data_IF_939282332195
#
_entry.id   IF_939282332195
#
_cell.length_a   1.000
_cell.length_b   1.000
_cell.length_c   1.000
_cell.angle_alpha   90.00
_cell.angle_beta   90.00
_cell.angle_gamma   90.00
#
_symmetry.space_group_name_H-M   'P 1'
#
loop_
_entity.id
_entity.type
_entity.pdbx_description
1 polymer ?
#
# COMPACT_ATOMS: atom_id res chain seq x y z
N UNK A 1 22.64 -66.66 -40.99
CA UNK A 1 24.06 -67.02 -40.32
C UNK A 1 24.38 -66.36 -39.83
N UNK A 2 25.02 -66.94 -38.42
CA UNK A 2 25.12 -67.72 -37.47
C UNK A 2 26.55 -67.71 -37.00
N UNK A 3 26.26 -67.65 -35.49
CA UNK A 3 27.92 -68.34 -34.67
C UNK A 3 28.76 -67.10 -34.49
N UNK A 4 29.29 -66.89 -33.27
CA UNK A 4 29.58 -67.81 -32.21
C UNK A 4 29.23 -67.42 -30.86
N UNK A 5 28.45 -68.56 -29.93
CA UNK A 5 28.95 -69.04 -28.61
C UNK A 5 30.71 -68.80 -28.21
N UNK A 6 31.04 -68.97 -27.38
CA UNK A 6 30.95 -69.92 -26.10
C UNK A 6 32.41 -69.23 -24.90
N UNK A 7 32.02 -69.06 -23.45
CA UNK A 7 31.89 -69.68 -22.12
C UNK A 7 33.47 -70.29 -21.85
N UNK A 8 33.85 -70.03 -20.50
CA UNK A 8 33.08 -69.99 -19.35
C UNK A 8 33.20 -69.08 -18.88
N UNK A 9 33.31 -68.71 -16.98
CA UNK A 9 32.82 -69.60 -16.05
C UNK A 9 31.92 -68.93 -14.68
N UNK A 10 32.34 -69.80 -13.68
CA UNK A 10 30.98 -69.25 -12.49
C UNK A 10 32.28 -69.48 -10.95
N UNK A 11 32.20 -69.17 -10.25
CA UNK A 11 30.66 -68.51 -9.33
C UNK A 11 31.66 -67.66 -8.49
N UNK A 12 30.53 -66.56 -7.54
CA UNK A 12 29.67 -67.43 -6.32
C UNK A 12 28.86 -65.75 -5.73
N UNK A 13 27.72 -66.80 -5.44
CA UNK A 13 26.92 -65.56 -4.86
C UNK A 13 26.97 -65.60 -3.52
N UNK A 14 27.14 -64.55 -2.62
CA UNK A 14 26.64 -63.72 -1.11
C UNK A 14 25.35 -62.61 -1.26
N UNK A 15 24.29 -62.82 -0.35
CA UNK A 15 23.54 -61.77 0.09
C UNK A 15 24.24 -60.75 0.83
N UNK A 16 23.75 -59.72 0.49
CA UNK A 16 24.00 -58.40 1.07
C UNK A 16 22.41 -57.74 1.00
N UNK A 17 21.83 -57.14 1.98
CA UNK A 17 20.67 -56.63 2.56
C UNK A 17 20.01 -55.42 1.85
N UNK A 18 19.01 -54.69 1.80
CA UNK A 18 18.47 -54.13 1.06
C UNK A 18 18.40 -53.14 2.77
N UNK A 19 18.74 -51.88 2.51
CA UNK A 19 18.40 -50.60 3.42
C UNK A 19 17.46 -50.30 3.32
N UNK A 20 16.43 -49.75 4.35
CA UNK A 20 15.22 -49.60 4.02
C UNK A 20 15.14 -48.29 3.44
N UNK A 21 14.10 -47.76 2.80
CA UNK A 21 13.52 -46.15 2.60
C UNK A 21 13.86 -45.11 3.78
N UNK A 22 14.47 -44.48 3.74
CA UNK A 22 14.44 -43.09 4.48
C UNK A 22 13.69 -42.04 3.69
N UNK A 23 12.29 -42.03 3.90
CA UNK A 23 11.68 -41.01 3.40
C UNK A 23 12.53 -39.76 4.19
N UNK A 24 12.98 -38.76 3.80
CA UNK A 24 13.14 -37.15 4.24
C UNK A 24 11.90 -36.46 4.08
N UNK A 25 11.85 -36.19 5.35
CA UNK A 25 10.37 -35.20 4.91
C UNK A 25 10.85 -33.75 5.25
N UNK A 26 11.27 -33.25 4.22
CA UNK A 26 11.55 -31.99 4.39
C UNK A 26 10.29 -31.30 4.29
N UNK A 27 10.33 -30.95 6.08
CA UNK A 27 9.74 -29.91 6.50
C UNK A 27 9.70 -28.44 6.67
N UNK A 28 9.40 -27.77 5.47
CA UNK A 28 9.49 -26.67 5.00
C UNK A 28 8.40 -25.60 6.16
N UNK A 29 9.61 -25.40 6.99
CA UNK A 29 8.76 -23.98 8.26
C UNK A 29 9.03 -22.86 7.63
N UNK A 30 7.70 -22.64 7.11
CA UNK A 30 7.19 -21.61 6.61
C UNK A 30 7.01 -20.41 7.93
N UNK A 31 7.86 -19.44 8.09
CA UNK A 31 7.84 -18.72 9.25
C UNK A 31 6.64 -17.52 8.39
N UNK A 32 5.74 -17.83 8.72
CA UNK A 32 4.61 -16.80 8.94
C UNK A 32 5.31 -15.51 9.98
N UNK A 33 5.65 -14.34 9.11
CA UNK A 33 6.32 -13.28 9.93
C UNK A 33 4.60 -12.48 10.04
N UNK A 34 3.70 -12.54 11.13
CA UNK A 34 2.84 -11.91 11.33
C UNK A 34 3.28 -10.73 11.97
N UNK A 35 2.60 -9.75 12.15
CA UNK A 35 2.80 -8.38 12.42
C UNK A 35 2.71 -8.56 14.21
N UNK A 36 3.38 -9.16 15.24
CA UNK A 36 3.11 -9.15 16.63
C UNK A 36 2.98 -8.15 17.12
N UNK A 37 1.88 -7.51 17.39
CA UNK A 37 1.01 -6.69 18.05
C UNK A 37 1.17 -7.38 19.73
N UNK A 38 2.25 -7.39 20.25
CA UNK A 38 2.69 -6.89 21.79
C UNK A 38 4.12 -7.30 22.36
N UNK A 39 4.28 -6.72 23.72
CA UNK A 39 6.02 -7.01 24.37
C UNK A 39 7.03 -6.69 24.12
N UNK A 40 7.60 -5.10 24.18
CA UNK A 40 8.30 -4.72 24.75
C UNK A 40 8.34 -4.56 26.28
N UNK A 41 8.61 -5.30 27.14
CA UNK A 41 8.84 -5.03 28.93
C UNK A 41 10.53 -4.62 28.53
N UNK A 42 10.13 -3.18 29.76
CA UNK A 42 11.97 -2.96 30.34
C UNK A 42 11.15 -1.79 31.82
N UNK A 43 11.31 -1.72 32.60
CA UNK A 43 11.62 -0.92 33.75
C UNK A 43 11.18 0.63 33.45
N UNK A 44 10.39 1.18 33.65
CA UNK A 44 10.16 2.17 35.14
C UNK A 44 8.67 2.99 35.51
N UNK A 45 9.13 2.40 37.04
CA UNK A 45 7.92 3.06 37.31
C UNK A 45 6.30 3.60 37.49
N UNK A 46 5.43 2.85 37.76
CA UNK A 46 3.97 3.07 38.34
C UNK A 46 3.75 3.78 39.07
N UNK A 47 2.55 4.17 39.61
CA UNK A 47 1.36 4.01 38.69
C UNK A 47 0.73 5.78 38.67
N UNK A 48 -0.23 6.27 38.10
CA UNK A 48 -1.30 6.79 38.17
C UNK A 48 -2.64 6.18 37.92
N UNK A 49 -3.57 6.07 38.23
CA UNK A 49 -5.09 5.21 37.96
C UNK A 49 -5.60 5.79 37.29
N UNK A 50 -5.98 5.45 35.82
CA UNK A 50 -6.88 5.73 35.10
C UNK A 50 -7.77 4.83 35.28
N UNK A 51 -9.22 4.84 36.13
CA UNK A 51 -10.62 4.16 36.27
C UNK A 51 -11.38 3.69 35.19
N UNK A 52 -11.15 2.70 35.32
CA UNK A 52 -12.19 1.74 34.07
C UNK A 52 -13.17 2.49 34.48
N UNK A 53 -14.60 3.03 33.44
CA UNK A 53 -15.82 3.54 33.26
C UNK A 53 -16.46 2.08 32.18
N UNK A 54 -17.52 1.81 32.59
CA UNK A 54 -18.10 0.83 31.92
C UNK A 54 -19.00 1.32 30.49
N UNK A 55 -18.65 1.67 29.73
CA UNK A 55 -19.25 1.61 28.35
C UNK A 55 -20.33 0.65 28.22
N UNK A 56 -21.92 1.41 28.61
CA UNK A 56 -23.08 0.33 28.57
C UNK A 56 -23.62 -0.20 27.15
N UNK A 57 -24.28 -1.32 26.81
CA UNK A 57 -24.99 -2.22 25.66
C UNK A 57 -25.21 -1.72 25.02
N UNK A 58 -24.85 -1.70 23.57
CA UNK A 58 -25.70 -0.72 22.29
C UNK A 58 -27.26 -0.63 22.33
N UNK A 59 -27.64 0.59 22.08
CA UNK A 59 -28.98 0.85 22.11
C UNK A 59 -29.63 2.06 21.65
N UNK A 60 -30.23 1.84 20.60
CA UNK A 60 -31.12 2.72 19.89
C UNK A 60 -30.26 3.70 18.86
N UNK A 61 -29.42 4.77 19.29
CA UNK A 61 -28.55 5.96 18.78
C UNK A 61 -28.22 5.83 17.28
N UNK A 62 -27.64 4.30 16.76
CA UNK A 62 -26.59 3.92 15.57
C UNK A 62 -27.27 4.43 14.69
N UNK A 63 -29.24 3.93 15.11
CA UNK A 63 -29.94 3.88 13.70
C UNK A 63 -30.30 5.41 13.00
N UNK A 64 -30.63 6.08 13.90
CA UNK A 64 -30.57 7.17 13.73
C UNK A 64 -29.58 8.15 12.73
N UNK A 65 -28.44 8.23 13.06
CA UNK A 65 -27.38 8.65 13.30
C UNK A 65 -26.92 8.29 11.20
N UNK A 66 -27.04 6.75 10.93
CA UNK A 66 -27.22 5.96 9.51
C UNK A 66 -27.50 6.53 8.43
N UNK A 67 -29.27 6.79 9.01
CA UNK A 67 -30.69 7.60 8.08
C UNK A 67 -29.74 8.89 7.82
N UNK A 68 -29.70 9.74 8.34
CA UNK A 68 -29.11 11.20 8.40
C UNK A 68 -28.33 11.47 7.68
N UNK A 69 -26.71 10.44 7.50
CA UNK A 69 -25.92 10.46 6.62
C UNK A 69 -26.22 10.07 5.41
N UNK A 70 -26.97 9.22 4.48
CA UNK A 70 -27.30 8.04 3.76
C UNK A 70 -28.67 9.89 3.36
N UNK A 71 -28.73 10.70 3.40
CA UNK A 71 -29.63 11.86 2.60
C UNK A 71 -28.80 13.33 2.30
N UNK A 72 -27.22 13.15 2.35
CA UNK A 72 -26.61 14.01 2.14
C UNK A 72 -26.37 14.45 0.55
N UNK A 73 -26.94 15.56 0.22
CA UNK A 73 -26.87 15.39 -1.21
C UNK A 73 -25.51 15.93 -1.96
N UNK A 74 -24.88 15.93 -3.12
CA UNK A 74 -23.50 15.60 -3.23
C UNK A 74 -22.82 17.25 -3.07
N UNK A 75 -23.07 18.04 -2.98
CA UNK A 75 -22.13 19.24 -2.87
C UNK A 75 -21.94 19.30 -1.25
N UNK A 76 -23.26 19.24 -0.41
CA UNK A 76 -23.01 18.67 1.13
C UNK A 76 -21.84 17.78 1.39
N UNK A 77 -21.53 16.64 0.50
CA UNK A 77 -20.91 15.51 0.62
C UNK A 77 -19.36 16.34 0.34
N UNK A 78 -19.25 16.95 -0.47
CA UNK A 78 -18.17 17.71 -0.96
C UNK A 78 -17.25 18.53 -0.19
N UNK A 79 -18.53 19.49 0.68
CA UNK A 79 -18.26 20.16 1.83
C UNK A 79 -17.67 19.49 2.80
N UNK A 80 -18.42 18.46 3.12
CA UNK A 80 -17.66 17.74 4.40
C UNK A 80 -16.49 16.65 4.54
N UNK A 81 -16.48 16.45 2.89
CA UNK A 81 -14.93 15.67 2.51
C UNK A 81 -13.82 17.18 2.92
N UNK A 82 -14.03 18.14 2.00
CA UNK A 82 -13.26 18.91 2.27
C UNK A 82 -12.38 19.62 3.75
N UNK A 83 -13.72 19.49 4.61
CA UNK A 83 -13.48 20.00 5.95
C UNK A 83 -12.94 18.97 6.41
N UNK A 84 -13.17 17.59 6.23
CA UNK A 84 -11.95 16.40 7.05
C UNK A 84 -10.67 16.61 6.61
N UNK A 85 -10.41 16.84 5.18
CA UNK A 85 -9.16 16.76 4.46
C UNK A 85 -8.27 18.49 4.93
N UNK A 86 -8.99 19.07 5.46
CA UNK A 86 -8.27 19.84 5.90
C UNK A 86 -7.53 19.84 7.51
N UNK A 87 -8.46 19.90 8.01
CA UNK A 87 -8.18 19.31 9.29
C UNK A 87 -7.37 18.04 9.64
N UNK A 88 -7.60 16.78 8.57
CA UNK A 88 -6.41 16.20 8.86
C UNK A 88 -4.88 16.40 7.95
N UNK A 89 -5.10 17.54 6.71
CA UNK A 89 -3.77 17.85 6.72
C UNK A 89 -3.03 19.30 7.86
N UNK A 90 -3.51 19.59 8.37
CA UNK A 90 -3.28 21.20 8.78
C UNK A 90 -3.27 20.93 10.91
N UNK A 91 -4.60 20.06 10.71
CA UNK A 91 -4.81 19.93 12.53
C UNK A 91 -4.11 18.99 13.48
N UNK A 92 -3.61 18.06 12.24
CA UNK A 92 -2.57 16.92 12.68
C UNK A 92 -1.38 16.88 12.21
N UNK A 93 -0.74 18.15 12.44
CA UNK A 93 0.74 18.34 12.08
C UNK A 93 1.73 17.37 12.79
N UNK A 94 2.59 16.73 11.87
CA UNK A 94 3.51 16.08 12.41
C UNK A 94 5.05 16.97 12.23
N UNK A 95 6.28 16.48 12.94
CA UNK A 95 7.51 16.95 12.80
C UNK A 95 8.51 16.25 12.64
N UNK A 96 9.59 16.70 12.12
CA UNK A 96 10.57 16.01 11.31
C UNK A 96 11.89 15.18 12.32
N UNK A 97 11.68 15.66 13.75
CA UNK A 97 12.39 15.37 14.34
C UNK A 97 12.14 14.33 15.18
N UNK A 98 10.58 14.24 15.71
CA UNK A 98 9.64 12.79 16.40
C UNK A 98 9.54 11.83 15.56
N UNK A 99 8.49 12.41 14.40
CA UNK A 99 8.40 10.94 13.04
C UNK A 99 9.27 10.71 12.27
N UNK A 100 9.23 9.43 12.13
CA UNK A 100 9.97 8.77 10.98
C UNK A 100 9.42 8.71 9.37
N UNK A 101 10.49 8.80 8.45
CA UNK A 101 10.09 8.55 6.89
C UNK A 101 8.55 7.79 7.12
N UNK A 102 8.16 7.01 7.74
CA UNK A 102 7.26 6.08 7.29
C UNK A 102 5.81 7.24 7.96
N UNK A 103 5.80 7.71 9.05
CA UNK A 103 4.65 8.82 9.21
C UNK A 103 4.59 9.80 8.28
N UNK A 104 5.42 10.73 7.97
CA UNK A 104 5.90 11.98 7.38
C UNK A 104 5.84 11.48 5.66
N UNK A 105 6.14 10.50 4.96
CA UNK A 105 5.75 9.91 3.75
C UNK A 105 4.48 9.53 3.51
N UNK A 106 3.57 8.51 4.78
CA UNK A 106 1.99 8.63 4.26
C UNK A 106 1.36 9.64 4.31
N UNK A 107 1.78 11.02 5.49
CA UNK A 107 1.16 12.20 5.20
C UNK A 107 1.27 13.05 3.18
N UNK A 108 2.66 12.56 2.82
CA UNK A 108 2.84 13.05 1.73
C UNK A 108 2.09 11.82 0.69
N UNK A 109 1.83 10.79 0.97
CA UNK A 109 0.98 10.08 0.31
C UNK A 109 -0.61 10.72 -0.23
N UNK A 110 -1.13 11.56 1.32
CA UNK A 110 -2.42 12.22 0.92
C UNK A 110 -2.25 13.14 0.05
N UNK A 111 -1.58 14.19 0.48
CA UNK A 111 -1.43 15.74 -0.03
C UNK A 111 0.04 16.36 -0.82
N UNK A 112 0.62 15.23 -1.29
CA UNK A 112 1.80 15.44 -2.05
C UNK A 112 2.79 16.13 -1.56
N UNK A 113 3.13 17.34 -2.49
CA UNK A 113 4.07 18.73 -1.83
C UNK A 113 3.25 19.66 -1.49
N UNK A 114 1.95 19.77 -0.88
CA UNK A 114 1.39 20.60 -0.16
C UNK A 114 1.53 20.14 1.96
N UNK A 115 1.70 18.58 2.00
CA UNK A 115 2.21 17.87 2.83
C UNK A 115 3.13 18.52 3.77
N UNK A 116 3.03 19.64 4.66
CA UNK A 116 4.13 19.82 5.19
C UNK A 116 4.45 19.64 6.86
N UNK A 117 5.31 19.05 7.30
CA UNK A 117 5.99 18.86 8.61
C UNK A 117 6.58 20.03 9.51
N UNK A 118 6.52 20.16 10.64
CA UNK A 118 7.24 21.27 11.62
C UNK A 118 8.86 20.69 11.74
N UNK A 119 9.50 21.67 11.26
CA UNK A 119 11.23 21.24 12.01
C UNK A 119 11.25 22.17 13.18
N UNK A 120 11.46 21.91 13.81
CA UNK A 120 12.13 21.68 15.44
C UNK A 120 13.25 23.47 15.04
N UNK A 121 12.70 24.38 15.64
CA UNK A 121 13.55 25.13 15.66
C UNK A 121 14.78 25.22 16.76
N UNK A 122 15.91 25.41 16.36
CA UNK A 122 16.98 25.85 17.53
C UNK A 122 16.57 26.90 18.09
N UNK A 123 16.49 27.27 19.46
CA UNK A 123 15.72 28.20 20.52
C UNK A 123 17.07 29.64 19.88
N UNK A 124 16.83 30.47 19.27
CA UNK A 124 17.50 32.19 19.00
C UNK A 124 17.94 32.59 20.27
N UNK A 125 19.16 32.44 20.56
CA UNK A 125 20.08 32.52 21.68
C UNK A 125 19.62 33.78 22.61
N UNK A 126 18.79 34.90 22.32
CA UNK A 126 18.31 36.44 22.87
C UNK A 126 16.16 36.12 23.30
N UNK A 127 15.72 34.59 22.85
CA UNK A 127 14.78 34.81 23.52
C UNK A 127 13.19 35.35 22.64
N UNK A 128 13.51 35.61 21.99
CA UNK A 128 12.20 36.68 21.21
C UNK A 128 11.37 34.94 20.55
N UNK A 129 10.59 35.01 21.31
CA UNK A 129 8.94 34.62 21.66
C UNK A 129 8.85 34.85 20.68
N UNK A 130 8.25 34.48 19.15
CA UNK A 130 7.46 35.21 18.18
C UNK A 130 7.63 34.46 17.05
N UNK A 131 8.68 33.70 16.74
CA UNK A 131 8.52 33.21 15.33
C UNK A 131 7.66 32.33 15.65
N UNK A 132 6.49 31.72 14.42
CA UNK A 132 6.00 30.12 13.82
C UNK A 132 6.91 28.94 13.93
N UNK A 133 6.29 28.21 13.95
CA UNK A 133 7.25 26.68 14.11
C UNK A 133 7.78 26.87 12.18
N UNK A 134 8.87 26.52 11.88
CA UNK A 134 8.99 26.58 11.21
C UNK A 134 8.58 25.49 10.14
N UNK A 135 7.91 25.38 9.22
CA UNK A 135 7.19 24.43 8.43
C UNK A 135 7.79 23.84 6.51
N UNK A 136 8.18 22.85 6.67
CA UNK A 136 8.68 22.51 5.49
C UNK A 136 7.72 21.11 4.56
N UNK A 137 7.75 22.07 2.83
CA UNK A 137 7.23 20.00 2.50
C UNK A 137 7.82 18.93 2.60
N UNK A 138 7.51 17.47 2.78
CA UNK A 138 7.99 16.43 3.17
C UNK A 138 8.36 16.00 1.95
N UNK A 139 8.04 16.07 1.05
CA UNK A 139 8.69 15.67 -0.15
C UNK A 139 9.90 16.70 -0.93
N UNK A 140 9.81 17.96 -0.33
CA UNK A 140 11.05 18.59 -0.81
C UNK A 140 11.95 18.55 0.52
N UNK A 141 11.75 18.05 1.41
CA UNK A 141 12.67 17.71 2.79
C UNK A 141 13.03 16.33 2.09
N UNK A 142 12.59 15.33 1.83
CA UNK A 142 13.35 14.05 1.91
C UNK A 142 13.70 14.43 0.21
N UNK A 143 13.32 14.93 -0.23
CA UNK A 143 14.52 14.50 -2.33
C UNK A 143 15.85 15.80 -2.00
N UNK A 144 15.75 16.81 -1.07
CA UNK A 144 17.22 17.70 -1.04
C UNK A 144 18.63 17.22 0.03
N UNK A 145 17.87 15.60 0.32
CA UNK A 145 19.16 15.04 1.33
C UNK A 145 19.15 15.41 2.92
N UNK A 146 17.82 16.28 3.41
CA UNK A 146 17.92 16.22 4.60
C UNK A 146 18.24 15.09 5.54
N UNK A 147 18.53 14.95 6.74
CA UNK A 147 18.34 13.95 7.64
C UNK A 147 16.45 13.68 7.81
N UNK A 148 16.31 12.83 7.47
CA UNK A 148 14.74 11.93 7.90
C UNK A 148 15.01 10.70 8.74
N UNK A 149 14.48 9.90 9.64
CA UNK A 149 14.79 9.09 10.30
C UNK A 149 14.21 8.00 9.37
N UNK A 150 14.29 6.81 9.17
CA UNK A 150 14.25 6.06 8.13
C UNK A 150 14.37 6.45 6.97
N UNK A 151 15.08 7.53 5.86
CA UNK A 151 14.92 8.27 4.80
C UNK A 151 16.45 7.55 4.30
N UNK A 152 16.31 6.25 3.87
CA UNK A 152 17.48 5.87 3.61
C UNK A 152 17.59 5.16 2.02
N UNK A 153 18.57 6.13 1.14
CA UNK A 153 18.51 6.42 0.06
C UNK A 153 19.67 5.35 -0.19
N UNK A 154 20.82 4.99 -1.03
CA UNK A 154 21.90 4.03 -1.23
C UNK A 154 22.23 4.81 -2.76
N UNK A 155 23.35 5.16 -2.91
CA UNK A 155 23.74 4.87 -4.83
C UNK A 155 24.40 3.23 -4.69
N UNK A 156 23.83 2.98 -6.33
CA UNK A 156 24.41 2.27 -6.47
C UNK A 156 25.20 2.10 -8.44
N UNK A 157 25.42 0.72 -8.56
CA UNK A 157 25.83 1.27 -10.26
C UNK A 157 24.20 0.94 -10.86
N UNK A 158 23.46 0.22 -10.74
CA UNK A 158 22.18 0.53 -11.31
C UNK A 158 21.28 1.17 -10.81
N UNK A 159 21.57 2.44 -10.15
CA UNK A 159 20.47 3.61 -9.57
C UNK A 159 20.57 3.65 -8.29
N UNK A 160 19.82 4.28 -7.75
CA UNK A 160 19.29 4.52 -6.25
C UNK A 160 18.61 4.04 -5.50
N UNK A 161 19.14 2.88 -4.84
CA UNK A 161 17.58 2.33 -4.16
C UNK A 161 17.88 2.76 -2.38
N UNK A 162 16.19 2.79 -2.70
CA UNK A 162 15.91 2.82 -1.61
C UNK A 162 15.54 1.82 -0.29
N UNK A 163 16.09 1.93 1.41
CA UNK A 163 16.67 0.79 1.53
C UNK A 163 15.10 0.33 2.34
N UNK A 164 14.82 -1.06 2.89
CA UNK A 164 13.96 -1.62 3.86
C UNK A 164 14.09 -1.13 5.29
N UNK A 165 13.29 -1.27 5.74
CA UNK A 165 13.28 -1.16 7.13
C UNK A 165 11.99 -1.84 8.08
N UNK A 166 12.12 -2.81 7.83
CA UNK A 166 10.82 -4.13 8.21
C UNK A 166 10.24 -2.98 9.83
N UNK A 167 10.57 -2.16 10.86
CA UNK A 167 9.67 -1.59 11.36
C UNK A 167 9.42 0.09 11.30
N UNK A 168 8.66 0.48 11.95
CA UNK A 168 7.52 1.43 11.38
C UNK A 168 8.38 3.24 11.34
N UNK A 169 9.88 3.03 10.74
CA UNK A 169 10.73 3.91 10.58
C UNK A 169 10.96 4.57 9.31
N UNK A 170 11.12 3.32 8.44
CA UNK A 170 11.88 3.18 6.62
C UNK A 170 10.64 2.98 6.28
N UNK A 171 10.80 2.49 4.73
CA UNK A 171 9.52 1.93 3.78
C UNK A 171 9.77 0.21 4.77
N UNK A 172 8.45 -0.22 4.90
CA UNK A 172 8.27 -1.58 4.91
C UNK A 172 8.36 -2.41 4.05
N UNK A 173 7.95 -1.99 2.49
CA UNK A 173 7.97 -2.23 1.27
C UNK A 173 8.77 -2.27 0.09
N UNK A 174 9.17 -3.09 -0.60
CA UNK A 174 10.20 -2.71 -1.59
C UNK A 174 9.29 -1.69 -2.72
N UNK A 175 10.51 -0.69 -2.99
CA UNK A 175 9.57 0.42 -4.02
C UNK A 175 8.58 1.23 -3.61
N UNK A 176 8.01 1.44 -2.31
CA UNK A 176 7.11 1.54 -1.95
C UNK A 176 7.28 3.74 -1.45
N UNK A 177 8.73 4.34 -1.36
CA UNK A 177 8.58 5.62 -1.68
C UNK A 177 8.57 5.82 -2.99
N UNK A 178 9.28 5.42 -4.17
CA UNK A 178 8.69 5.37 -5.59
C UNK A 178 7.20 5.59 -6.29
N UNK A 179 6.88 4.81 -5.39
CA UNK A 179 5.04 4.60 -5.49
C UNK A 179 4.31 5.68 -5.13
N UNK A 180 4.88 5.97 -4.31
CA UNK A 180 4.41 7.34 -3.24
C UNK A 180 4.48 8.59 -4.02
N UNK A 181 6.02 8.75 -4.56
CA UNK A 181 6.59 9.89 -4.88
C UNK A 181 5.40 9.90 -6.37
N UNK A 182 5.58 8.88 -7.25
CA UNK A 182 4.78 8.62 -8.26
C UNK A 182 3.44 8.90 -8.75
N UNK A 183 2.62 9.32 -7.43
CA UNK A 183 1.08 9.70 -7.25
C UNK A 183 1.17 11.18 -7.53
N UNK A 184 2.41 12.00 -7.32
CA UNK A 184 2.27 13.54 -7.45
C UNK A 184 3.00 14.16 -8.52
N UNK A 185 2.97 15.23 -8.26
CA UNK A 185 3.83 16.47 -9.63
C UNK A 185 5.16 16.05 -9.01
N UNK A 186 5.80 15.11 -8.79
CA UNK A 186 7.05 14.39 -8.61
C UNK A 186 7.30 13.73 -9.83
N UNK A 187 8.61 14.18 -10.88
CA UNK A 187 8.72 13.59 -11.89
C UNK A 187 9.98 13.01 -12.37
N UNK A 188 9.92 12.31 -13.41
CA UNK A 188 11.48 11.24 -13.31
C UNK A 188 12.07 12.05 -13.95
N UNK A 189 12.17 13.03 -14.28
CA UNK A 189 13.62 14.36 -14.02
C UNK A 189 14.23 14.77 -12.67
N UNK A 190 13.44 15.16 -11.75
CA UNK A 190 13.60 15.93 -11.00
C UNK A 190 14.35 15.24 -9.96
N UNK A 191 15.06 15.96 -9.21
CA UNK A 191 16.45 15.72 -8.15
C UNK A 191 16.42 15.53 -7.48
N UNK A 192 16.90 14.27 -6.55
CA UNK A 192 16.97 13.47 -5.48
C UNK A 192 18.62 13.53 -4.80
N UNK A 193 18.86 14.28 -3.98
CA UNK A 193 19.94 14.67 -3.11
C UNK A 193 20.43 13.02 -2.46
N UNK A 194 21.89 12.48 -2.97
CA UNK A 194 22.30 11.02 -1.94
C UNK A 194 23.89 10.91 -1.47
N UNK A 195 23.72 11.16 -0.27
CA UNK A 195 25.46 11.17 0.27
C UNK A 195 25.97 12.62 -0.49
N UNK A 196 25.18 13.92 -0.48
CA UNK A 196 25.76 14.76 -1.07
C UNK A 196 25.62 15.11 -2.40
N UNK A 197 25.18 14.33 -3.38
CA UNK A 197 25.52 13.97 -5.12
C UNK A 197 24.13 14.21 -5.54
N UNK A 198 23.99 14.45 -6.30
CA UNK A 198 22.51 14.77 -7.00
C UNK A 198 22.56 13.57 -8.25
N UNK A 199 21.27 13.09 -8.14
CA UNK A 199 20.96 11.79 -8.85
C UNK A 199 19.83 12.45 -9.18
N UNK A 200 18.88 11.43 -9.91
CA UNK A 200 17.34 11.78 -10.72
C UNK A 200 16.47 10.65 -9.90
N UNK A 201 14.89 10.93 -9.69
CA UNK A 201 14.24 9.91 -9.42
C UNK A 201 14.03 8.58 -10.73
N UNK A 202 14.28 9.00 -11.60
CA UNK A 202 15.26 8.00 -12.89
C UNK A 202 15.69 7.06 -12.45
N UNK A 203 16.77 7.46 -11.42
CA UNK A 203 18.23 6.44 -10.80
C UNK A 203 17.30 5.99 -10.08
N UNK A 204 16.24 6.16 -9.14
CA UNK A 204 15.11 5.42 -8.09
C UNK A 204 14.38 4.36 -8.92
N UNK A 205 13.93 4.72 -10.31
CA UNK A 205 13.00 3.92 -10.97
C UNK A 205 14.17 2.79 -11.66
N UNK A 206 15.38 2.88 -12.17
CA UNK A 206 16.15 2.43 -12.75
C UNK A 206 16.60 1.53 -11.75
N UNK A 207 16.72 1.67 -10.84
CA UNK A 207 17.20 0.26 -9.30
C UNK A 207 15.77 -0.40 -9.42
N UNK A 208 14.48 -0.07 -9.12
CA UNK A 208 13.47 -0.61 -8.98
C UNK A 208 13.46 -1.68 -10.26
N UNK A 209 12.92 -0.99 -10.93
CA UNK A 209 13.38 -2.16 -13.20
C UNK A 209 14.49 -3.01 -13.01
N UNK A 210 15.76 -3.04 -12.16
CA UNK A 210 17.11 -3.67 -12.35
C UNK A 210 16.55 -4.68 -11.15
N UNK A 211 15.87 -4.75 -10.05
CA UNK A 211 15.33 -5.33 -8.74
C UNK A 211 14.54 -6.33 -9.35
N UNK A 212 13.50 -6.64 -10.61
CA UNK A 212 13.34 -7.42 -10.49
C UNK A 212 13.40 -8.94 -10.45
N UNK A 213 12.78 -9.81 -10.09
CA UNK A 213 12.78 -11.16 -10.07
C UNK A 213 11.30 -11.70 -9.93
N UNK A 214 11.46 -13.10 -10.26
CA UNK A 214 10.17 -14.05 -10.59
C UNK A 214 9.40 -13.90 -8.85
N UNK A 215 8.43 -14.10 -8.92
CA UNK A 215 7.73 -14.12 -7.29
C UNK A 215 7.58 -12.75 -6.56
N UNK A 216 8.54 -11.93 -6.87
CA UNK A 216 8.84 -10.10 -6.06
C UNK A 216 7.32 -9.83 -5.76
N UNK A 217 6.73 -9.05 -4.98
CA UNK A 217 6.17 -8.46 -4.88
C UNK A 217 6.32 -7.11 -5.19
N UNK A 218 5.47 -7.02 -6.31
CA UNK A 218 5.99 -5.50 -7.33
C UNK A 218 4.73 -4.96 -6.99
N UNK A 219 3.85 -4.83 -5.85
CA UNK A 219 2.62 -3.96 -6.07
C UNK A 219 2.54 -2.29 -6.15
N UNK A 220 3.92 -2.08 -5.43
CA UNK A 220 3.98 -0.67 -5.44
C UNK A 220 5.19 -0.11 -6.44
N UNK A 221 5.76 -0.99 -6.58
CA UNK A 221 6.12 -0.91 -8.34
C UNK A 221 5.72 -0.59 -9.19
N UNK A 222 4.48 -1.63 -9.59
CA UNK A 222 3.39 -1.35 -10.48
C UNK A 222 3.02 0.15 -10.65
N UNK A 223 2.61 0.69 -9.69
CA UNK A 223 2.47 1.93 -9.27
C UNK A 223 3.59 2.83 -9.97
N UNK A 224 4.39 3.00 -9.66
CA UNK A 224 5.50 3.62 -10.38
C UNK A 224 5.88 3.22 -11.39
N UNK A 225 5.91 2.29 -12.25
CA UNK A 225 6.01 1.96 -13.54
C UNK A 225 4.81 2.96 -14.35
N UNK A 226 3.53 2.34 -13.67
CA UNK A 226 2.38 3.61 -14.23
C UNK A 226 2.22 4.41 -14.54
N UNK A 227 3.04 5.27 -13.85
CA UNK A 227 2.69 6.90 -13.15
C UNK A 227 3.99 6.83 -14.30
N UNK A 228 5.21 6.56 -14.61
CA UNK A 228 6.87 6.95 -14.80
C UNK A 228 7.47 6.28 -15.93
N UNK A 229 6.90 4.67 -16.22
CA UNK A 229 7.44 4.68 -17.75
C UNK A 229 7.16 4.88 -19.11
N UNK A 230 7.44 5.51 -19.70
CA UNK A 230 6.86 5.78 -21.16
C UNK A 230 8.30 5.56 -21.97
N UNK A 231 7.91 4.82 -23.11
CA UNK A 231 6.60 4.16 -23.24
C UNK A 231 6.21 3.29 -22.66
N UNK A 232 5.09 2.63 -22.24
CA UNK A 232 4.55 2.09 -20.96
C UNK A 232 4.92 0.15 -21.89
N UNK A 233 4.85 0.17 -23.13
CA UNK A 233 5.23 -1.14 -23.47
C UNK A 233 6.38 -1.94 -23.41
N UNK A 234 7.62 -0.84 -23.28
CA UNK A 234 8.74 -1.03 -23.18
C UNK A 234 9.09 -2.39 -22.07
N UNK A 235 10.45 -3.06 -22.86
CA UNK A 235 10.60 -3.99 -22.14
C UNK A 235 12.53 -3.54 -21.62
N UNK A 236 12.74 -4.03 -20.70
CA UNK A 236 13.53 -4.09 -20.07
C UNK A 236 14.53 -5.50 -19.41
N UNK A 237 15.49 -5.38 -19.33
CA UNK A 237 16.50 -6.64 -18.57
C UNK A 237 17.05 -5.91 -17.01
N UNK A 238 16.21 -7.18 -16.27
CA UNK A 238 16.90 -6.80 -14.64
C UNK A 238 18.11 -8.18 -14.51
N UNK A 239 17.92 -8.10 -12.81
CA UNK A 239 19.15 -8.39 -12.32
C UNK A 239 19.32 -10.18 -12.74
N UNK A 240 18.24 -10.92 -13.10
CA UNK A 240 18.07 -12.18 -13.32
C UNK A 240 18.75 -12.32 -15.02
N UNK A 241 18.74 -11.24 -15.82
CA UNK A 241 19.29 -11.53 -17.37
C UNK A 241 18.15 -11.87 -18.13
N UNK A 242 17.09 -11.72 -17.47
CA UNK A 242 15.69 -11.80 -18.29
C UNK A 242 15.02 -10.80 -18.97
N UNK A 243 14.00 -10.86 -20.16
CA UNK A 243 13.30 -9.47 -20.07
C UNK A 243 11.88 -9.58 -19.48
N UNK A 244 11.85 -8.33 -18.98
CA UNK A 244 11.04 -7.53 -18.62
C UNK A 244 10.35 -6.73 -19.04
N UNK A 245 9.31 -6.44 -18.66
CA UNK A 245 7.97 -5.43 -19.42
C UNK A 245 6.42 -4.92 -18.09
N UNK A 246 6.02 -4.01 -18.14
CA UNK A 246 4.83 -3.63 -17.27
C UNK A 246 3.64 -4.36 -17.53
N UNK A 247 3.73 -5.56 -18.59
CA UNK A 247 2.58 -6.27 -18.99
C UNK A 247 3.38 -7.81 -17.93
N UNK A 248 4.42 -8.50 -18.16
CA UNK A 248 4.37 -9.18 -17.12
C UNK A 248 4.26 -8.88 -15.42
N UNK A 249 4.72 -8.06 -15.24
CA UNK A 249 4.49 -7.52 -13.56
C UNK A 249 3.13 -7.61 -13.76
N UNK A 250 2.27 -6.79 -14.10
CA UNK A 250 0.50 -7.05 -14.07
C UNK A 250 -0.22 -8.54 -14.23
N UNK A 251 0.67 -9.52 -14.88
CA UNK A 251 0.54 -10.75 -14.63
C UNK A 251 0.86 -11.64 -13.45
N UNK A 252 2.22 -11.22 -12.66
CA UNK A 252 2.52 -11.61 -11.88
C UNK A 252 1.54 -11.34 -10.64
N UNK A 253 1.30 -9.93 -9.90
CA UNK A 253 0.44 -9.34 -9.68
C UNK A 253 -1.17 -9.61 -9.56
N UNK A 254 -1.42 -10.11 -10.55
CA UNK A 254 -2.92 -10.60 -11.09
C UNK A 254 -3.42 -11.93 -10.48
N UNK A 255 -1.91 -12.83 -10.83
CA UNK A 255 -2.37 -14.46 -10.47
C UNK A 255 -2.86 -14.85 -11.68
N UNK A 256 -2.87 -16.00 -11.68
CA UNK A 256 -3.34 -17.02 -12.77
C UNK A 256 -4.82 -16.81 -13.32
N UNK A 257 -5.01 -16.51 -14.34
CA UNK A 257 -6.44 -16.68 -15.27
C UNK A 257 -7.15 -18.00 -15.14
N UNK A 258 -6.81 -19.16 -15.21
CA UNK A 258 -7.06 -20.48 -15.05
C UNK A 258 -7.61 -20.98 -13.52
N UNK A 259 -7.57 -20.16 -12.37
CA UNK A 259 -8.20 -20.63 -11.12
C UNK A 259 -8.26 -18.94 -10.37
N UNK A 260 -9.75 -18.74 -10.60
CA UNK A 260 -10.26 -17.58 -10.03
C UNK A 260 -10.16 -17.44 -8.34
N UNK A 261 -10.06 -18.58 -7.84
CA UNK A 261 -9.79 -18.96 -6.08
C UNK A 261 -8.32 -18.87 -5.61
N UNK A 262 -7.47 -19.35 -6.21
CA UNK A 262 -6.07 -19.21 -6.45
C UNK A 262 -5.68 -17.77 -6.74
N UNK A 263 -6.31 -17.07 -7.97
CA UNK A 263 -5.93 -15.59 -7.90
C UNK A 263 -6.66 -14.90 -7.10
N UNK A 264 -7.57 -14.41 -6.75
CA UNK A 264 -8.32 -13.87 -5.30
C UNK A 264 -7.73 -14.65 -3.73
N UNK A 265 -7.24 -15.98 -3.58
CA UNK A 265 -6.36 -15.85 -2.79
C UNK A 265 -5.13 -14.86 -2.51
N UNK A 266 -4.32 -15.21 -3.55
CA UNK A 266 -3.09 -14.07 -3.66
C UNK A 266 -3.00 -12.88 -3.60
N UNK A 267 -4.53 -11.84 -3.76
CA UNK A 267 -4.48 -10.84 -3.18
C UNK A 267 -5.34 -10.77 -1.83
N UNK A 268 -5.64 -11.41 -1.68
CA UNK A 268 -6.51 -11.27 -0.08
C UNK A 268 -5.61 -12.17 0.83
N UNK A 269 -3.93 -12.61 0.52
CA UNK A 269 -3.10 -13.13 1.48
C UNK A 269 -2.06 -11.83 1.69
N UNK A 270 -1.84 -10.69 0.97
CA UNK A 270 -1.36 -9.97 0.95
C UNK A 270 -1.34 -8.41 1.95
N UNK A 271 -0.51 -7.81 2.38
CA UNK A 271 -1.04 -6.69 3.29
C UNK A 271 -1.76 -5.81 3.40
N UNK A 272 -2.57 -5.22 3.71
CA UNK A 272 -3.32 -4.54 3.85
C UNK A 272 -4.94 -4.82 3.15
N UNK A 273 -4.88 -6.22 3.04
CA UNK A 273 -6.16 -7.06 2.33
C UNK A 273 -5.82 -6.58 0.97
N UNK A 274 -4.46 -6.78 0.67
CA UNK A 274 -3.87 -6.94 -1.04
C UNK A 274 -4.79 -5.71 -1.48
N UNK A 275 -4.92 -4.42 -1.33
CA UNK A 275 -5.64 -3.08 -1.78
C UNK A 275 -4.24 -2.40 -2.20
N UNK A 276 -3.12 -2.40 -1.76
CA UNK A 276 -2.06 -1.91 -2.28
C UNK A 276 -1.72 -2.38 -4.27
N UNK A 277 -1.82 -3.78 -3.97
CA UNK A 277 -2.06 -4.62 -5.26
C UNK A 277 -2.65 -4.33 -6.18
N UNK A 278 -4.24 -4.41 -5.60
CA UNK A 278 -5.67 -4.06 -6.87
C UNK A 278 -5.26 -2.61 -7.08
N UNK A 279 -4.41 -1.09 -6.14
CA UNK A 279 -4.91 -0.14 -6.46
C UNK A 279 -3.21 0.18 -7.81
N UNK A 280 -1.90 -0.83 -7.59
CA UNK A 280 -1.28 -1.01 -8.81
C UNK A 280 -1.56 -1.79 -10.13
N UNK A 281 -2.63 -2.82 -9.58
CA UNK A 281 -3.55 -2.86 -11.39
C UNK A 281 -4.31 -2.35 -11.60
N UNK A 282 -5.13 -1.19 -10.71
CA UNK A 282 -5.98 -0.54 -11.56
C UNK A 282 -4.95 0.78 -11.82
N UNK A 283 -3.74 1.11 -11.45
CA UNK A 283 -3.76 2.21 -12.12
C UNK A 283 -2.59 1.90 -13.15
N UNK A 284 -2.31 0.90 -13.38
CA UNK A 284 -1.64 0.42 -14.76
C UNK A 284 -2.40 -0.23 -15.73
N UNK A 285 -3.51 -0.63 -15.54
CA UNK A 285 -4.80 -0.57 -16.59
C UNK A 285 -5.60 0.65 -17.08
N UNK A 286 -5.56 1.38 -15.97
CA UNK A 286 -5.95 3.03 -16.86
C UNK A 286 -5.19 4.08 -17.64
N UNK A 287 -3.29 3.19 -17.07
CA UNK A 287 -2.74 3.80 -18.07
C UNK A 287 -2.82 3.10 -19.35
N UNK A 288 -2.97 1.67 -19.06
CA UNK A 288 -2.77 1.02 -20.43
C UNK A 288 -3.99 1.49 -21.60
N UNK A 289 -4.90 2.17 -20.69
CA UNK A 289 -6.50 2.27 -21.75
C UNK A 289 -6.37 3.72 -22.46
N UNK A 290 -5.41 4.32 -21.56
CA UNK A 290 -5.54 5.46 -22.08
C UNK A 290 -3.95 5.27 -23.21
N UNK A 291 -3.21 4.81 -23.30
CA UNK A 291 -2.33 4.55 -24.68
C UNK A 291 -3.01 4.07 -25.27
N UNK A 292 -3.68 2.47 -25.22
CA UNK A 292 -4.06 1.97 -26.12
C UNK A 292 -5.49 1.32 -25.91
N UNK A 293 -6.30 2.67 -26.58
CA UNK A 293 -7.67 2.92 -25.96
C UNK A 293 -8.68 2.09 -26.83
N UNK A 294 -8.65 1.38 -28.24
CA UNK A 294 -9.11 0.87 -29.14
C UNK A 294 -8.15 -0.88 -29.01
N UNK A 295 -7.09 -1.21 -28.12
CA UNK A 295 -6.84 -2.73 -27.75
C UNK A 295 -8.03 -3.48 -26.45
N UNK A 296 -8.41 -4.46 -27.24
CA UNK A 296 -9.13 -5.45 -26.31
C UNK A 296 -8.25 -5.96 -25.21
N UNK A 297 -8.50 -5.92 -24.11
CA UNK A 297 -7.55 -6.42 -23.11
C UNK A 297 -7.86 -8.23 -22.96
N UNK A 298 -6.40 -8.67 -23.39
CA UNK A 298 -5.79 -10.02 -23.28
C UNK A 298 -4.98 -10.12 -22.40
N UNK A 299 -4.09 -11.58 -22.10
CA UNK A 299 -3.53 -12.18 -21.20
C UNK A 299 -3.66 -11.22 -20.31
N UNK A 300 -2.48 -10.78 -19.28
CA UNK A 300 -1.75 -10.21 -18.14
C UNK A 300 -3.44 -8.92 -17.52
N UNK A 301 -3.71 -8.19 -18.89
CA UNK A 301 -4.24 -7.40 -18.96
C UNK A 301 -5.52 -7.86 -18.68
N UNK A 302 -6.11 -8.34 -19.34
CA UNK A 302 -7.90 -8.84 -18.70
C UNK A 302 -7.33 -9.59 -17.13
N UNK A 303 -6.31 -10.35 -17.00
CA UNK A 303 -6.41 -10.90 -15.83
C UNK A 303 -6.40 -9.65 -14.66
N UNK A 304 -5.90 -8.75 -14.44
CA UNK A 304 -5.63 -7.61 -14.03
C UNK A 304 -7.13 -6.82 -13.84
N UNK A 305 -7.94 -6.68 -15.11
CA UNK A 305 -8.98 -6.57 -15.28
C UNK A 305 -10.33 -7.37 -14.17
N UNK A 306 -10.49 -8.44 -14.59
CA UNK A 306 -10.99 -9.25 -13.89
C UNK A 306 -10.68 -9.67 -12.81
N UNK A 307 -9.78 -9.04 -11.96
CA UNK A 307 -8.92 -8.81 -10.54
C UNK A 307 -9.99 -7.30 -9.79
N UNK A 308 -9.49 -6.56 -10.49
CA UNK A 308 -9.91 -5.30 -10.14
C UNK A 308 -11.69 -5.01 -10.06
N UNK A 309 -12.20 -5.96 -11.15
CA UNK A 309 -13.80 -6.08 -10.89
C UNK A 309 -14.23 -6.85 -9.82
N UNK A 310 -13.50 -7.82 -9.68
CA UNK A 310 -13.89 -8.77 -8.52
C UNK A 310 -14.04 -7.78 -7.06
N UNK A 311 -12.61 -7.74 -7.31
CA UNK A 311 -12.57 -6.58 -5.91
C UNK A 311 -13.38 -5.71 -5.42
N UNK A 312 -13.93 -4.78 -6.77
CA UNK A 312 -14.94 -4.16 -6.55
C UNK A 312 -16.48 -4.91 -6.18
N UNK A 313 -17.06 -5.90 -6.69
CA UNK A 313 -17.92 -6.77 -6.54
C UNK A 313 -17.81 -7.40 -4.95
N UNK A 314 -16.71 -7.76 -4.76
CA UNK A 314 -16.80 -8.40 -3.49
C UNK A 314 -16.56 -7.16 -2.10
N UNK A 315 -16.34 -6.17 -2.53
CA UNK A 315 -16.08 -4.41 -1.61
C UNK A 315 -17.43 -4.16 -1.09
N UNK A 316 -18.40 -4.13 -2.26
CA UNK A 316 -19.82 -3.90 -2.34
C UNK A 316 -20.56 -4.78 -1.54
N UNK A 317 -19.80 -5.78 -1.85
CA UNK A 317 -21.07 -7.07 -1.04
C UNK A 317 -20.53 -7.20 -0.08
N UNK A 318 -19.28 -7.16 0.60
CA UNK A 318 -18.91 -6.81 1.92
C UNK A 318 -19.38 -5.81 2.90
N UNK A 319 -19.64 -4.73 2.14
CA UNK A 319 -19.61 -3.80 2.49
C UNK A 319 -20.90 -3.56 3.83
N UNK A 320 -21.11 -3.42 4.97
CA UNK A 320 -21.37 -3.35 6.46
C UNK A 320 -22.92 -1.94 6.24
N UNK A 321 -23.58 -2.45 6.67
CA UNK A 321 -24.68 -1.27 6.82
C UNK A 321 -24.32 0.30 6.80
N UNK A 322 -23.39 0.21 8.19
CA UNK A 322 -22.76 1.83 8.58
C UNK A 322 -22.28 2.05 7.58
N UNK A 323 -21.79 1.56 6.05
CA UNK A 323 -21.33 2.34 4.92
C UNK A 323 -19.88 2.11 5.80
N UNK A 324 -19.02 1.38 6.00
CA UNK A 324 -17.93 1.04 6.18
C UNK A 324 -17.83 -0.29 5.44
N UNK A 325 -16.49 -0.19 5.04
CA UNK A 325 -16.14 -1.84 4.53
C UNK A 325 -15.63 -2.76 5.85
N UNK A 326 -15.41 -4.03 5.03
CA UNK A 326 -14.88 -4.90 5.99
C UNK A 326 -13.80 -5.14 6.60
N UNK A 327 -13.27 -5.12 7.81
CA UNK A 327 -12.00 -5.45 8.51
C UNK A 327 -11.54 -6.79 8.21
N UNK A 328 -12.01 -7.61 7.43
CA UNK A 328 -11.68 -8.51 6.55
C UNK A 328 -11.49 -8.54 4.99
N UNK A 329 -11.45 -6.54 4.24
CA UNK A 329 -11.46 -6.55 3.20
C UNK A 329 -12.66 -7.49 2.30
N UNK A 330 -11.70 -8.27 1.28
CA UNK A 330 -12.85 -8.94 0.23
C UNK A 330 -12.48 -10.34 0.76
N UNK A 331 -12.43 -10.69 1.85
CA UNK A 331 -12.27 -12.08 2.26
C UNK A 331 -13.93 -12.61 2.75
N UNK A 332 -14.39 -11.86 3.44
CA UNK A 332 -16.20 -11.59 3.76
C UNK A 332 -16.67 -10.73 4.58
N UNK A 333 -18.09 -10.44 4.70
CA UNK A 333 -18.71 -9.20 5.65
C UNK A 333 -18.35 -9.85 7.12
N UNK A 334 -17.61 -8.55 7.88
CA UNK A 334 -16.78 -8.88 9.16
C UNK A 334 -16.83 -7.24 9.52
N UNK A 335 -17.06 -7.09 11.09
CA UNK A 335 -17.35 -5.50 11.80
C UNK A 335 -16.36 -6.28 13.20
N UNK A 336 -16.20 -5.05 13.85
CA UNK A 336 -15.16 -4.98 15.00
C UNK A 336 -15.56 -3.95 15.83
N UNK A 337 -15.12 -4.26 16.72
CA UNK A 337 -15.13 -2.29 17.91
C UNK A 337 -13.97 -1.66 17.70
N UNK A 338 -12.95 -1.99 16.85
CA UNK A 338 -11.92 -1.59 16.82
C UNK A 338 -11.33 -0.12 15.66
N UNK A 339 -11.44 1.31 16.39
CA UNK A 339 -11.37 2.48 15.44
C UNK A 339 -10.67 1.93 14.13
N UNK A 340 -9.17 1.80 14.80
CA UNK A 340 -7.90 1.24 13.86
C UNK A 340 -8.48 0.30 12.72
N UNK A 341 -8.79 -0.79 13.13
CA UNK A 341 -9.34 -1.78 11.80
C UNK A 341 -10.51 -1.16 11.09
N UNK A 342 -11.60 -0.16 11.56
CA UNK A 342 -12.56 0.31 10.23
C UNK A 342 -11.93 1.36 9.56
N UNK A 343 -10.89 2.19 10.27
CA UNK A 343 -10.24 3.28 9.65
C UNK A 343 -8.82 2.81 8.28
N UNK A 344 -8.63 1.58 8.61
CA UNK A 344 -7.29 1.23 8.16
C UNK A 344 -8.34 0.17 6.52
N UNK A 345 -9.29 -0.28 7.52
CA UNK A 345 -9.82 -1.14 5.92
C UNK A 345 -10.39 -0.43 5.01
N UNK A 346 -11.47 0.71 5.79
CA UNK A 346 -12.55 1.85 4.81
C UNK A 346 -11.60 2.14 4.09
N UNK A 347 -10.74 3.04 4.83
CA UNK A 347 -9.74 3.93 4.03
C UNK A 347 -8.76 2.96 2.76
N UNK A 348 -7.91 2.49 3.12
CA UNK A 348 -7.25 1.30 2.10
C UNK A 348 -8.78 0.80 1.16
N UNK A 349 -9.76 0.89 1.32
CA UNK A 349 -10.79 -0.10 0.14
C UNK A 349 -11.20 2.00 -0.52
N UNK A 350 -11.63 2.90 -0.14
CA UNK A 350 -11.81 3.64 -0.42
C UNK A 350 -11.09 4.23 -1.62
N UNK A 351 -9.95 4.42 -1.52
CA UNK A 351 -8.35 4.57 -1.86
C UNK A 351 -8.47 3.63 -3.32
N UNK A 352 -8.60 2.10 -3.08
CA UNK A 352 -8.55 1.35 -4.51
C UNK A 352 -9.94 1.69 -5.24
N UNK A 353 -11.14 1.61 -4.88
CA UNK A 353 -12.14 2.13 -5.66
C UNK A 353 -12.23 3.56 -6.22
N UNK A 354 -12.06 4.62 -5.84
CA UNK A 354 -11.10 6.09 -6.59
C UNK A 354 -10.52 5.89 -7.53
N UNK A 355 -9.65 4.78 -7.16
CA UNK A 355 -8.59 4.45 -8.65
C UNK A 355 -9.47 3.59 -9.66
N UNK A 356 -9.99 2.70 -8.72
CA UNK A 356 -10.58 1.48 -10.15
C UNK A 356 -12.36 2.05 -10.52
N UNK A 357 -12.42 2.68 -10.05
CA UNK A 357 -14.25 3.08 -10.41
C UNK A 357 -13.98 3.95 -11.67
N UNK A 358 -15.17 4.30 -12.59
CA UNK A 358 -15.54 5.29 -13.32
C UNK A 358 -16.22 6.37 -12.30
N UNK A 359 -15.95 7.92 -12.78
CA UNK A 359 -16.64 8.42 -11.99
C UNK A 359 -18.16 8.35 -11.83
N UNK A 360 -18.75 7.66 -12.77
CA UNK A 360 -20.63 7.45 -12.35
C UNK A 360 -20.71 6.21 -10.97
N UNK A 361 -19.65 5.97 -10.97
CA UNK A 361 -19.95 4.44 -10.30
C UNK A 361 -19.25 5.16 -8.72
N UNK A 362 -18.75 5.92 -8.54
CA UNK A 362 -18.08 6.70 -7.41
C UNK A 362 -18.75 7.33 -6.65
N UNK A 363 -20.19 7.84 -7.99
CA UNK A 363 -21.32 8.73 -7.16
C UNK A 363 -22.56 7.57 -6.46
N UNK A 364 -22.57 6.37 -6.84
CA UNK A 364 -23.78 5.31 -6.02
C UNK A 364 -24.02 5.48 -5.22
N UNK A 365 -24.40 5.02 -4.15
CA UNK A 365 -25.10 5.43 -2.43
C UNK A 365 -23.71 4.57 -1.92
N UNK A 366 -23.52 3.71 -2.05
CA UNK A 366 -22.72 2.39 -1.30
C UNK A 366 -21.34 3.38 -1.36
N UNK A 367 -20.89 3.58 -2.68
CA UNK A 367 -19.18 4.63 -2.18
C UNK A 367 -19.52 5.36 -1.26
N UNK A 368 -20.57 6.60 -1.57
CA UNK A 368 -20.52 8.08 -1.35
C UNK A 368 -20.90 7.70 0.81
N UNK A 369 -21.11 6.78 0.55
CA UNK A 369 -21.75 6.22 2.64
C UNK A 369 -20.41 5.70 3.08
N UNK A 370 -19.24 5.21 2.34
CA UNK A 370 -18.18 4.90 2.14
C UNK A 370 -17.33 6.20 2.78
N UNK A 371 -17.50 7.20 2.14
CA UNK A 371 -16.92 8.57 2.17
C UNK A 371 -17.08 9.11 3.65
N UNK A 372 -18.34 9.09 3.31
CA UNK A 372 -19.20 9.46 4.77
C UNK A 372 -19.04 8.99 6.09
N UNK A 373 -18.88 8.23 6.39
CA UNK A 373 -18.40 6.75 7.07
C UNK A 373 -17.16 7.47 7.80
N UNK A 374 -15.98 7.28 6.88
CA UNK A 374 -14.62 8.63 6.98
C UNK A 374 -14.69 9.91 7.70
N UNK A 375 -15.55 10.26 7.05
CA UNK A 375 -15.16 11.82 7.36
C UNK A 375 -15.68 11.66 8.73
N UNK A 376 -16.96 11.13 9.32
CA UNK A 376 -17.50 11.05 10.40
C UNK A 376 -16.36 10.56 11.35
N UNK A 377 -15.77 9.35 11.22
CA UNK A 377 -15.01 8.39 11.85
C UNK A 377 -13.56 9.33 12.11
N UNK A 378 -13.42 10.23 10.97
CA UNK A 378 -12.18 11.26 11.26
C UNK A 378 -12.55 12.48 12.20
N UNK A 379 -13.64 13.10 12.53
CA UNK A 379 -14.02 14.05 13.21
C UNK A 379 -14.42 13.27 14.54
N UNK A 380 -15.06 12.00 14.78
CA UNK A 380 -15.31 11.61 16.24
C UNK A 380 -13.90 11.02 16.76
N UNK A 381 -12.58 10.95 15.95
CA UNK A 381 -11.43 10.71 16.20
C UNK A 381 -10.53 11.93 16.35
N UNK A 382 -11.27 12.91 16.52
CA UNK A 382 -10.22 14.50 16.23
C UNK A 382 -9.23 14.34 17.33
N UNK A 383 -9.67 14.51 18.54
CA UNK A 383 -8.83 14.61 19.45
C UNK A 383 -7.70 13.01 19.92
N UNK A 384 -7.60 12.15 19.26
CA UNK A 384 -7.17 10.85 19.32
C UNK A 384 -5.45 11.14 18.36
N UNK A 385 -4.78 10.62 18.89
CA UNK A 385 -3.71 9.98 18.06
C UNK A 385 -3.86 8.41 16.84
N UNK A 386 -3.75 8.76 16.01
CA UNK A 386 -4.05 7.62 15.09
C UNK A 386 -2.94 7.12 14.38
N UNK A 387 -2.54 5.71 13.86
CA UNK A 387 -2.40 4.84 13.28
C UNK A 387 -1.32 5.91 11.83
N UNK A 388 -0.25 6.56 11.67
CA UNK A 388 -0.10 7.28 10.33
C UNK A 388 -0.41 6.75 9.08
N UNK A 389 0.03 5.13 8.66
CA UNK A 389 -0.53 4.46 7.76
C UNK A 389 -2.11 4.20 7.49
N UNK A 390 -3.12 3.89 8.04
CA UNK A 390 -4.25 3.78 8.35
C UNK A 390 -4.94 5.25 7.29
N UNK A 391 -4.79 6.49 8.85
CA UNK A 391 -5.22 7.69 8.56
C UNK A 391 -5.12 8.47 7.42
N UNK A 392 -3.89 8.55 6.80
CA UNK A 392 -3.63 9.18 5.29
C UNK A 392 -3.80 8.01 4.39
N UNK A 393 -3.58 6.70 4.20
CA UNK A 393 -4.53 6.03 3.28
C UNK A 393 -6.04 6.34 3.33
N UNK A 394 -7.08 6.48 4.42
CA UNK A 394 -8.33 7.36 4.56
C UNK A 394 -8.20 8.41 3.85
N UNK A 395 -7.59 9.22 4.35
CA UNK A 395 -7.67 11.00 3.88
C UNK A 395 -6.80 10.77 2.38
N UNK A 396 -6.14 9.78 1.60
CA UNK A 396 -5.81 9.97 0.41
C UNK A 396 -6.95 9.58 -0.39
N UNK A 397 -7.50 8.35 0.34
CA UNK A 397 -9.05 7.73 -0.19
C UNK A 397 -10.34 8.61 -1.05
N UNK A 398 -10.26 9.52 0.18
CA UNK A 398 -10.72 10.83 0.20
C UNK A 398 -10.68 12.01 -0.70
N UNK A 399 -9.53 12.06 -0.77
CA UNK A 399 -8.48 13.11 -1.82
C UNK A 399 -8.99 12.46 -3.21
N UNK A 400 -8.63 11.09 -3.45
CA UNK A 400 -8.78 10.47 -4.83
C UNK A 400 -10.54 11.05 -5.28
N UNK A 401 -11.34 10.20 -4.07
CA UNK A 401 -12.30 10.42 -4.17
C UNK A 401 -13.40 11.59 -4.83
N UNK A 402 -12.87 12.80 -4.16
CA UNK A 402 -13.47 13.96 -4.21
C UNK A 402 -12.76 14.83 -5.65
N UNK A 403 -11.33 14.06 -5.81
CA UNK A 403 -10.63 14.61 -7.22
C UNK A 403 -11.71 13.93 -8.36
N UNK A 404 -11.68 13.03 -8.46
CA UNK A 404 -12.17 12.05 -9.26
C UNK A 404 -13.99 12.64 -9.77
N UNK A 405 -14.35 13.25 -8.70
CA UNK A 405 -15.85 13.53 -8.96
C UNK A 405 -16.26 15.23 -9.64
N UNK A 406 -14.43 15.90 -9.17
CA UNK A 406 -14.93 17.11 -9.11
C UNK A 406 -13.99 17.29 -11.01
N UNK A 407 -14.11 16.43 -11.95
CA UNK A 407 -13.01 16.73 -12.79
C UNK A 407 -13.91 16.12 -14.02
N UNK A 408 -14.78 15.76 -13.83
CA UNK A 408 -16.37 15.97 -14.75
C UNK A 408 -17.16 17.08 -15.02
#
# INVERSE_FOLDING_TARGET
MAHFRAFHSVPTARSVRRPGTLFVLYLVLLGVTGCDLSQTGSDSTAPHAATTSDYNSPGQGEADASDSLELLEPAELVELVERTLAFTQEGRSLNFQQHAAWQLMHGALAYGRDFRARVQSIPAANGTSGESPQEESVIEWALSGKPMTGWILTPTEQGVRAELDPGKRGQGHEDQWLAILSQWDVRVGDPVVVDGRQFKIYDVLRRAMYDCYEGKESSWMLIALANYLDPLDQTWTARDGESWSVARIVGMEAGPLYDERQASQHINEAACGGTHRLIGLATALNRYRQVHPDVKLEGPWLAAAQRVQWAVETAQANQLPTGAFSILYFSRPANSASIDEHLASTGHTLEFLSVALPPARLREPWVRRAAIYLCDLLERTRGLDLECGALYHAAHGLVLYRDRLSRD
#
